data_IF_803076424446
#
_entry.id   IF_803076424446
#
_cell.length_a   1.000
_cell.length_b   1.000
_cell.length_c   1.000
_cell.angle_alpha   90.00
_cell.angle_beta   90.00
_cell.angle_gamma   90.00
#
_symmetry.space_group_name_H-M   'P 1'
#
loop_
_entity.id
_entity.type
_entity.pdbx_description
1 polymer ?
#
# COMPACT_ATOMS: atom_id res chain seq x y z
N UNK A 1 22.35 10.00 -4.82
CA UNK A 1 23.00 9.11 -3.67
C UNK A 1 24.40 9.19 -3.43
N UNK A 2 25.79 9.42 -4.07
CA UNK A 2 27.03 9.64 -3.83
C UNK A 2 26.82 11.05 -3.42
N UNK A 3 27.25 11.33 -2.07
CA UNK A 3 27.51 12.37 -1.70
C UNK A 3 26.76 12.07 0.14
N UNK A 4 26.40 11.29 0.67
CA UNK A 4 26.52 11.16 2.26
C UNK A 4 27.48 10.46 2.72
N UNK A 5 27.78 11.07 3.87
CA UNK A 5 28.94 10.04 4.88
C UNK A 5 28.65 9.11 5.01
N UNK A 6 29.03 7.55 5.04
CA UNK A 6 29.20 6.29 5.20
C UNK A 6 28.48 6.19 6.97
N UNK A 7 29.03 7.02 7.69
CA UNK A 7 28.55 7.29 9.14
C UNK A 7 27.25 7.50 9.58
N UNK A 8 26.33 7.90 8.80
CA UNK A 8 24.85 8.46 8.67
C UNK A 8 23.85 6.75 8.40
N UNK A 9 23.17 6.32 9.18
CA UNK A 9 21.85 5.90 8.24
C UNK A 9 20.55 6.11 7.59
N UNK A 10 21.12 6.31 6.80
CA UNK A 10 19.96 6.89 5.69
C UNK A 10 18.82 6.14 5.68
N UNK A 11 17.56 5.97 5.50
CA UNK A 11 16.96 5.30 4.63
C UNK A 11 16.13 5.74 3.71
N UNK A 12 16.09 5.82 2.42
CA UNK A 12 14.84 6.44 1.58
C UNK A 12 13.59 5.73 1.02
N UNK A 13 12.72 6.48 0.95
CA UNK A 13 11.31 5.39 0.55
C UNK A 13 10.69 6.40 -0.30
N UNK A 14 10.69 6.18 -1.48
CA UNK A 14 9.52 6.75 -2.73
C UNK A 14 8.38 6.14 -2.45
N UNK A 15 7.38 6.91 -3.20
CA UNK A 15 5.87 6.37 -3.58
C UNK A 15 6.13 6.69 -5.20
N UNK A 16 5.57 5.95 -5.61
CA UNK A 16 4.48 6.22 -7.07
C UNK A 16 3.75 5.89 -7.13
N UNK A 17 2.57 6.09 -8.50
CA UNK A 17 1.46 5.51 -9.35
C UNK A 17 2.07 5.50 -10.39
N UNK A 18 3.29 5.98 -11.17
CA UNK A 18 3.54 5.70 -12.37
C UNK A 18 5.19 4.92 -12.39
N UNK A 19 5.59 3.87 -11.72
CA UNK A 19 6.83 3.37 -11.90
C UNK A 19 7.49 3.25 -13.25
N UNK A 20 6.72 3.11 -14.52
CA UNK A 20 7.42 3.23 -15.43
C UNK A 20 8.04 4.47 -15.97
N UNK A 21 7.85 5.59 -15.48
CA UNK A 21 8.42 6.47 -15.98
C UNK A 21 10.18 7.37 -15.43
N UNK A 22 10.27 6.33 -14.15
CA UNK A 22 11.12 6.58 -13.68
C UNK A 22 12.36 6.79 -14.21
N UNK A 23 13.67 7.37 -14.31
CA UNK A 23 14.98 6.98 -14.62
C UNK A 23 15.44 5.59 -14.40
N UNK A 24 16.18 4.90 -15.60
CA UNK A 24 16.58 3.19 -15.17
C UNK A 24 17.54 3.80 -14.54
N UNK A 25 18.38 5.01 -14.42
CA UNK A 25 19.54 5.26 -13.73
C UNK A 25 19.65 4.91 -12.70
N UNK A 26 18.19 5.41 -11.92
CA UNK A 26 17.55 5.49 -10.21
C UNK A 26 17.54 3.67 -9.86
N UNK A 27 17.13 3.06 -10.75
CA UNK A 27 17.06 1.54 -10.37
C UNK A 27 18.41 0.94 -10.12
N UNK A 28 19.51 1.17 -10.32
CA UNK A 28 20.64 0.88 -10.56
C UNK A 28 21.19 0.23 -9.07
N UNK A 29 22.23 -1.23 -8.74
CA UNK A 29 22.25 -1.10 -7.14
C UNK A 29 23.28 -0.10 -6.77
N UNK A 30 23.37 0.27 -5.80
CA UNK A 30 23.43 1.10 -4.07
C UNK A 30 22.56 2.54 -4.75
N UNK A 31 21.36 2.93 -5.15
CA UNK A 31 20.55 3.63 -5.48
C UNK A 31 19.13 3.36 -4.94
N UNK A 32 17.89 2.73 -5.89
CA UNK A 32 16.93 2.51 -5.13
C UNK A 32 16.96 0.83 -5.77
N UNK A 33 17.24 0.25 -4.39
CA UNK A 33 17.80 -1.12 -4.48
C UNK A 33 16.64 -2.44 -4.40
N UNK A 34 15.70 -1.88 -3.74
CA UNK A 34 14.02 -2.55 -3.58
C UNK A 34 12.91 -1.78 -4.31
N UNK A 35 12.56 -2.61 -4.84
CA UNK A 35 11.33 -2.35 -5.78
C UNK A 35 10.14 -2.94 -4.91
N UNK A 36 9.00 -2.33 -4.04
CA UNK A 36 7.70 -3.12 -3.62
C UNK A 36 6.68 -2.70 -4.38
N UNK A 37 6.02 -3.73 -4.98
CA UNK A 37 4.72 -3.13 -5.75
C UNK A 37 3.40 -3.59 -4.72
N UNK A 38 2.55 -2.60 -4.91
CA UNK A 38 1.33 -2.94 -3.91
C UNK A 38 0.30 -2.77 -4.63
N UNK A 39 -0.63 -3.88 -5.30
CA UNK A 39 -1.33 -4.61 -5.63
C UNK A 39 -2.69 -4.02 -5.26
N UNK A 40 -4.00 -4.38 -5.61
CA UNK A 40 -5.07 -4.16 -4.80
C UNK A 40 -5.34 -5.13 -4.04
N UNK A 41 -5.98 -4.93 -2.87
CA UNK A 41 -6.13 -5.98 -1.63
C UNK A 41 -6.82 -6.84 -2.80
N UNK A 42 -6.67 -8.32 -2.50
CA UNK A 42 -7.16 -10.23 -2.37
C UNK A 42 -8.67 -9.72 -1.08
N UNK A 43 -9.82 -10.69 -1.40
CA UNK A 43 -10.83 -10.46 -0.37
C UNK A 43 -10.40 -10.85 0.90
N UNK A 44 -9.50 -11.31 1.49
CA UNK A 44 -8.84 -11.53 2.83
C UNK A 44 -8.51 -10.25 3.37
N UNK A 45 -7.59 -9.61 2.36
CA UNK A 45 -6.69 -8.07 2.63
C UNK A 45 -8.01 -7.03 2.34
N UNK A 46 -9.39 -7.41 2.40
CA UNK A 46 -10.30 -6.28 2.26
C UNK A 46 -10.89 -6.48 3.55
N UNK A 47 -11.23 -7.79 4.02
CA UNK A 47 -11.52 -7.82 5.27
C UNK A 47 -10.76 -7.13 5.97
N UNK A 48 -9.52 -7.48 6.13
CA UNK A 48 -8.94 -6.94 7.24
C UNK A 48 -8.95 -4.81 7.43
N UNK A 49 -9.21 -4.71 5.51
CA UNK A 49 -9.69 -2.98 6.49
C UNK A 49 -10.56 -2.76 6.77
N UNK A 50 -11.63 -3.20 6.08
CA UNK A 50 -12.68 -3.21 6.72
C UNK A 50 -12.90 -3.32 8.13
N UNK A 51 -12.19 -4.30 8.62
CA UNK A 51 -11.96 -4.64 10.71
C UNK A 51 -11.60 -3.63 10.78
N UNK A 52 -10.33 -3.04 10.59
CA UNK A 52 -9.52 -2.07 11.18
C UNK A 52 -10.34 -0.28 10.83
N UNK A 53 -11.40 -0.36 9.59
CA UNK A 53 -11.85 0.92 9.35
C UNK A 53 -12.97 0.94 10.29
N UNK A 54 -13.65 -0.05 10.78
CA UNK A 54 -15.01 -0.09 11.50
C UNK A 54 -14.62 -0.23 12.89
N UNK A 55 -13.26 -0.64 13.41
CA UNK A 55 -13.18 -1.29 14.70
C UNK A 55 -13.68 -0.55 15.68
N UNK A 56 -13.70 0.36 15.12
CA UNK A 56 -13.73 2.26 16.41
C UNK A 56 -15.36 2.40 16.08
N UNK A 57 -16.17 1.91 15.04
CA UNK A 57 -17.93 2.28 14.77
C UNK A 57 -18.50 1.59 15.17
N UNK A 58 -20.14 1.96 15.93
CA UNK A 58 -21.03 1.13 16.20
C UNK A 58 -21.67 0.41 15.24
N UNK A 59 -21.50 -0.32 14.50
CA UNK A 59 -22.18 -1.20 13.43
C UNK A 59 -23.54 -1.59 14.00
N UNK A 60 -24.38 -1.31 12.82
CA UNK A 60 -25.89 -1.95 13.22
C UNK A 60 -25.58 -3.62 13.23
N UNK A 61 -26.96 -4.33 13.45
CA UNK A 61 -26.78 -5.45 13.49
C UNK A 61 -27.06 -6.51 12.25
N UNK A 62 -27.73 -5.48 11.62
CA UNK A 62 -27.78 -5.79 9.59
C UNK A 62 -26.58 -5.32 8.92
N UNK A 63 -25.51 -4.88 9.64
CA UNK A 63 -23.97 -4.94 8.41
C UNK A 63 -23.42 -5.94 8.50
N UNK A 64 -23.70 -6.84 7.25
CA UNK A 64 -22.18 -8.10 7.35
C UNK A 64 -21.03 -7.37 6.37
N UNK A 65 -20.10 -7.31 6.55
CA UNK A 65 -18.76 -7.37 6.31
C UNK A 65 -18.58 -8.53 5.30
N UNK A 66 -18.51 -9.36 5.52
CA UNK A 66 -18.36 -10.44 4.32
C UNK A 66 -19.38 -10.38 3.15
N UNK A 67 -20.25 -9.28 2.51
CA UNK A 67 -21.05 -9.41 1.91
C UNK A 67 -20.38 -8.02 1.07
N UNK A 68 -20.13 -7.08 1.84
CA UNK A 68 -18.71 -5.87 0.79
C UNK A 68 -17.72 -6.54 0.42
N UNK A 69 -16.57 -7.79 1.32
CA UNK A 69 -15.32 -8.24 1.26
C UNK A 69 -15.68 -9.06 -0.49
N UNK A 70 -16.63 -9.57 -0.64
CA UNK A 70 -17.46 -10.48 -1.85
C UNK A 70 -17.71 -9.53 -3.16
N UNK A 71 -17.93 -8.48 -3.05
CA UNK A 71 -17.91 -7.36 -4.24
C UNK A 71 -17.24 -7.69 -4.79
N UNK A 72 -17.09 -8.01 -6.34
CA UNK A 72 -16.51 -7.39 -7.33
C UNK A 72 -15.31 -6.61 -7.48
N UNK A 73 -15.80 -5.59 -7.27
CA UNK A 73 -15.17 -4.05 -7.55
C UNK A 73 -13.79 -3.86 -7.16
N UNK A 74 -12.98 -3.47 -7.65
CA UNK A 74 -12.01 -3.30 -7.02
C UNK A 74 -11.62 -2.02 -6.39
N UNK A 75 -11.96 -2.05 -5.32
CA UNK A 75 -11.73 -0.84 -4.24
C UNK A 75 -10.45 -0.87 -3.91
N UNK A 76 -9.76 0.60 -3.68
CA UNK A 76 -8.40 0.20 -2.93
C UNK A 76 -8.56 0.63 -1.58
N UNK A 77 -7.89 0.47 -0.97
CA UNK A 77 -8.14 0.78 1.29
C UNK A 77 -8.40 2.38 1.47
N UNK A 78 -7.83 3.11 0.37
CA UNK A 78 -8.16 4.47 0.76
C UNK A 78 -9.83 4.99 0.47
N UNK A 79 -10.35 3.87 -1.00
CA UNK A 79 -12.04 4.53 -0.79
C UNK A 79 -12.66 3.88 0.41
N UNK A 80 -11.97 2.35 1.14
CA UNK A 80 -12.67 1.87 2.42
C UNK A 80 -12.84 3.25 4.06
N UNK A 81 -11.44 3.93 4.25
CA UNK A 81 -11.82 4.55 5.07
C UNK A 81 -12.03 5.99 4.80
#
# INVERSE_FOLDING_TARGET
MDGFDQTVNVKVIIATNQANTLDPVLLRPGRLDRKIEVPLPNRQQKRLVFQVCTAKMNLGDEVDLEDYESRPDKIGAAEVS
#
